data_IF_612551838644
#
_entry.id   IF_612551838644
#
_cell.length_a   1.000
_cell.length_b   1.000
_cell.length_c   1.000
_cell.angle_alpha   90.00
_cell.angle_beta   90.00
_cell.angle_gamma   90.00
#
_symmetry.space_group_name_H-M   'P 1'
#
loop_
_entity.id
_entity.type
_entity.pdbx_description
1 polymer ?
#
# COMPACT_ATOMS: atom_id res chain seq x y z
N UNK A 1 15.84 12.22 -8.21
CA UNK A 1 14.88 10.83 -9.06
C UNK A 1 13.27 11.13 -8.25
N UNK A 2 12.55 11.26 -8.62
CA UNK A 2 10.86 12.07 -8.11
C UNK A 2 10.27 10.23 -7.91
N UNK A 3 10.43 9.95 -6.93
CA UNK A 3 9.67 8.64 -6.26
C UNK A 3 8.12 8.99 -5.99
N UNK A 4 7.52 9.77 -6.89
CA UNK A 4 5.98 9.69 -6.71
C UNK A 4 5.46 9.15 -8.08
N UNK A 5 6.33 8.75 -9.14
CA UNK A 5 5.61 8.63 -9.92
C UNK A 5 5.46 6.64 -10.25
N UNK A 6 3.78 6.41 -9.87
CA UNK A 6 3.46 5.71 -10.41
C UNK A 6 2.69 4.45 -8.90
N UNK A 7 2.36 4.73 -8.05
CA UNK A 7 1.36 4.16 -7.36
C UNK A 7 0.12 3.73 -8.10
N UNK A 8 0.00 2.79 -8.45
CA UNK A 8 -1.24 2.77 -9.65
C UNK A 8 -2.48 2.36 -8.72
N UNK A 9 -2.84 3.18 -7.85
CA UNK A 9 -3.46 3.04 -6.32
C UNK A 9 -3.53 4.05 -5.37
N UNK A 10 -3.82 3.71 -4.01
CA UNK A 10 -3.89 4.95 -3.08
C UNK A 10 -2.15 4.89 -2.16
N UNK A 11 -1.88 6.13 -2.01
CA UNK A 11 -0.84 5.90 -0.98
C UNK A 11 -1.19 5.97 0.59
N UNK A 12 -0.97 5.05 1.20
CA UNK A 12 -0.85 5.24 2.49
C UNK A 12 0.21 5.16 3.85
N UNK A 13 -0.46 6.57 4.47
CA UNK A 13 0.80 6.69 5.36
C UNK A 13 0.50 5.81 6.63
N UNK A 14 1.83 5.08 7.07
CA UNK A 14 1.67 4.59 8.07
C UNK A 14 1.66 4.84 9.38
N UNK A 15 0.81 4.55 9.80
CA UNK A 15 0.57 5.05 11.35
C UNK A 15 0.46 3.92 12.52
N UNK A 16 1.02 4.55 13.77
CA UNK A 16 0.71 3.88 15.02
C UNK A 16 -0.24 2.29 15.32
N UNK A 17 0.35 1.20 14.59
CA UNK A 17 -0.29 0.04 14.89
C UNK A 17 -0.66 -0.50 13.54
N UNK A 18 -0.80 0.36 12.42
CA UNK A 18 -0.83 -0.35 11.30
C UNK A 18 0.31 -1.50 11.17
N UNK A 19 -0.77 -2.66 10.35
CA UNK A 19 0.21 -4.06 9.94
C UNK A 19 -0.24 -3.94 8.68
N UNK A 20 0.34 -4.64 7.49
CA UNK A 20 0.38 -4.82 6.26
C UNK A 20 -0.54 -5.89 6.31
N UNK A 21 -1.40 -6.65 7.56
CA UNK A 21 -2.59 -7.20 7.27
C UNK A 21 -3.69 -6.71 7.52
N UNK A 22 -3.74 -5.98 8.57
CA UNK A 22 -4.75 -4.66 8.88
C UNK A 22 -5.03 -4.12 7.79
N UNK A 23 -3.52 -3.40 7.13
CA UNK A 23 -4.29 -2.81 5.96
C UNK A 23 -4.69 -3.39 4.43
N UNK A 24 -4.19 -4.42 4.37
CA UNK A 24 -5.28 -5.78 3.31
C UNK A 24 -6.12 -6.20 4.13
N UNK A 25 -6.94 -5.96 5.06
CA UNK A 25 -7.87 -6.46 5.16
C UNK A 25 -8.99 -5.09 4.84
N UNK A 26 -8.53 -3.50 5.28
CA UNK A 26 -9.07 -2.30 5.40
C UNK A 26 -9.85 -2.07 3.67
N UNK A 27 -8.04 -2.24 2.82
CA UNK A 27 -8.33 -1.77 1.46
C UNK A 27 -8.53 -3.15 0.78
N UNK A 28 -9.54 -4.25 1.25
CA UNK A 28 -9.43 -5.32 0.23
C UNK A 28 -8.91 -5.93 -0.63
N UNK A 29 -6.78 -5.15 -0.87
CA UNK A 29 -5.75 -6.01 -1.08
C UNK A 29 -4.80 -7.31 -0.67
N UNK A 30 -4.57 -8.28 -1.18
CA UNK A 30 -3.90 -9.11 -0.69
C UNK A 30 -2.94 -8.69 -0.08
N UNK A 31 -2.12 -9.18 1.32
CA UNK A 31 -0.85 -8.43 1.61
C UNK A 31 0.44 -8.65 0.72
N UNK A 32 0.19 -9.59 -0.28
CA UNK A 32 1.20 -10.06 -1.14
C UNK A 32 1.19 -8.88 -2.33
N UNK A 33 0.29 -8.40 -2.86
CA UNK A 33 -0.10 -7.24 -3.45
C UNK A 33 0.32 -6.04 -2.93
N UNK A 34 0.26 -5.55 -1.75
CA UNK A 34 0.98 -4.54 -0.94
C UNK A 34 2.87 -5.00 -1.49
N UNK A 35 2.88 -5.89 -0.81
CA UNK A 35 4.42 -5.99 -0.87
C UNK A 35 4.90 -5.88 -2.37
N UNK A 36 4.59 -6.66 -3.43
CA UNK A 36 4.51 -6.41 -4.56
C UNK A 36 4.98 -4.71 -5.04
N UNK A 37 3.98 -4.01 -4.61
CA UNK A 37 3.90 -3.06 -5.04
C UNK A 37 4.96 -1.74 -4.46
N UNK A 38 5.17 -2.24 -3.42
CA UNK A 38 6.82 -1.60 -2.67
C UNK A 38 7.76 -2.41 -2.73
N UNK A 39 8.40 -2.64 -3.28
CA UNK A 39 10.02 -3.72 -3.10
C UNK A 39 10.63 -2.14 -3.10
N UNK A 40 10.53 -0.93 -2.73
CA UNK A 40 11.71 0.01 -2.48
C UNK A 40 11.20 0.42 -0.75
N UNK A 41 10.39 -0.43 0.14
CA UNK A 41 9.97 -0.12 1.10
C UNK A 41 10.52 -1.50 2.45
N UNK A 42 10.92 -1.25 3.12
CA UNK A 42 11.39 -2.29 4.07
C UNK A 42 10.29 -2.53 4.66
N UNK A 43 9.21 -3.81 4.07
CA UNK A 43 7.92 -4.05 4.94
C UNK A 43 8.03 -4.53 5.88
N UNK A 44 9.23 -5.20 6.52
CA UNK A 44 9.73 -5.70 7.46
C UNK A 44 9.56 -4.78 9.27
N UNK A 45 9.85 -3.87 8.59
CA UNK A 45 10.34 -2.67 9.09
C UNK A 45 9.90 -1.40 9.29
N UNK A 46 8.27 -1.47 9.10
CA UNK A 46 7.16 0.06 8.81
C UNK A 46 7.52 0.84 9.33
N UNK A 47 8.07 2.03 9.67
CA UNK A 47 7.76 2.87 10.28
C UNK A 47 6.81 3.66 10.69
N UNK A 48 6.22 4.78 11.47
CA UNK A 48 4.99 5.71 11.57
C UNK A 48 5.38 6.60 10.15
N UNK A 49 4.98 7.49 8.94
CA UNK A 49 4.87 8.25 8.11
C UNK A 49 5.60 7.60 6.88
N UNK A 50 6.37 6.41 6.93
CA UNK A 50 6.64 5.91 5.65
C UNK A 50 4.82 5.88 4.51
N UNK A 51 5.31 5.70 3.42
CA UNK A 51 4.49 6.01 1.93
C UNK A 51 4.25 4.45 1.51
N UNK A 52 3.37 3.77 1.82
CA UNK A 52 2.96 2.51 0.92
C UNK A 52 1.83 2.68 -0.20
N UNK A 53 2.32 2.00 -1.28
CA UNK A 53 1.34 2.42 -2.34
C UNK A 53 0.41 0.80 -1.79
N UNK A 54 -1.42 1.48 -2.13
CA UNK A 54 -1.89 0.09 -2.04
C UNK A 54 -2.38 0.22 -3.35
N UNK A 55 -2.53 -1.05 -3.93
CA UNK A 55 -2.70 -1.55 -5.58
C UNK A 55 -4.40 -1.48 -5.04
N UNK A 56 -4.74 -0.95 -4.98
CA UNK A 56 -6.61 -0.69 -5.28
C UNK A 56 -6.94 -0.97 -6.69
N UNK A 57 -7.31 -2.36 -7.50
CA UNK A 57 -8.34 -1.76 -8.68
C UNK A 57 -9.37 -0.91 -9.09
N UNK A 58 -9.02 0.43 -9.44
CA UNK A 58 -9.81 1.45 -10.00
C UNK A 58 -10.70 0.89 -11.35
N UNK A 59 -11.24 -0.47 -10.99
CA UNK A 59 -11.84 -0.93 -12.22
C UNK A 59 -13.39 -0.96 -11.56
N UNK A 60 -14.35 0.20 -12.23
CA UNK A 60 -15.35 0.74 -11.71
C UNK A 60 -16.56 -0.32 -11.10
N UNK A 61 -16.99 -0.09 -9.93
CA UNK A 61 -17.53 -0.52 -9.00
C UNK A 61 -18.97 -0.96 -9.87
N UNK A 62 -19.30 -0.76 -11.32
CA UNK A 62 -20.55 -0.75 -11.82
C UNK A 62 -20.29 -0.76 -13.29
N UNK A 63 -19.49 -2.19 -14.10
CA UNK A 63 -20.57 -2.41 -15.44
C UNK A 63 -20.71 -4.15 -15.01
#
# INVERSE_FOLDING_TARGET
MNMMQQCRGIIHIIQKGDTLYQLSKKYHVSVTKIMYANPYVDIYNLTIGDELCIPVSMRNPLV
#
